data_IF_092747533628
#
_entry.id   IF_092747533628
#
_cell.length_a   1.000
_cell.length_b   1.000
_cell.length_c   1.000
_cell.angle_alpha   90.00
_cell.angle_beta   90.00
_cell.angle_gamma   90.00
#
_symmetry.space_group_name_H-M   'P 1'
#
loop_
_entity.id
_entity.type
_entity.pdbx_description
1 polymer ?
#
# COMPACT_ATOMS: atom_id res chain seq x y z
N UNK A 1 3.01 14.68 22.75
CA UNK A 1 4.55 15.07 22.97
C UNK A 1 4.73 16.35 23.37
N UNK A 2 5.15 16.72 24.52
CA UNK A 2 4.88 18.46 25.16
C UNK A 2 6.09 18.78 25.53
N UNK A 3 7.16 18.31 24.96
CA UNK A 3 8.84 18.80 25.77
C UNK A 3 10.00 18.34 24.42
N UNK A 4 11.32 18.98 24.41
CA UNK A 4 11.82 18.49 23.30
C UNK A 4 12.60 17.14 23.53
N UNK A 5 12.35 16.72 24.41
CA UNK A 5 13.03 15.63 25.00
C UNK A 5 12.02 14.82 24.79
N UNK A 6 10.84 14.55 24.52
CA UNK A 6 10.02 13.84 23.99
C UNK A 6 10.46 13.79 22.41
N UNK A 7 10.52 14.58 21.33
CA UNK A 7 10.64 14.76 20.28
C UNK A 7 12.01 13.70 20.25
N UNK A 8 13.42 13.91 20.71
CA UNK A 8 14.36 13.21 20.28
C UNK A 8 14.55 12.27 20.94
N UNK A 9 13.92 11.66 21.62
CA UNK A 9 13.25 10.01 21.98
C UNK A 9 12.85 9.46 20.86
N UNK A 10 11.97 9.98 20.30
CA UNK A 10 11.00 9.58 19.35
C UNK A 10 11.66 10.07 17.96
N UNK A 11 12.43 10.90 17.58
CA UNK A 11 13.38 10.78 16.77
C UNK A 11 14.23 9.89 16.81
N UNK A 12 15.20 9.25 17.65
CA UNK A 12 16.29 8.43 18.33
C UNK A 12 15.76 6.57 18.10
N UNK A 13 14.36 6.67 18.12
CA UNK A 13 13.19 5.69 18.54
C UNK A 13 13.34 5.24 16.58
N UNK A 14 12.41 6.43 16.02
CA UNK A 14 12.17 6.18 14.61
C UNK A 14 13.49 6.18 13.98
N UNK A 15 15.14 6.49 13.96
CA UNK A 15 15.78 6.55 13.06
C UNK A 15 16.48 4.84 13.49
N UNK A 16 16.32 4.22 14.58
CA UNK A 16 16.38 3.05 15.21
C UNK A 16 15.71 1.90 14.55
N UNK A 17 14.77 2.15 14.09
CA UNK A 17 13.58 1.23 13.44
C UNK A 17 14.14 1.25 12.00
N UNK A 18 14.06 2.69 11.40
CA UNK A 18 14.10 2.73 9.54
C UNK A 18 16.08 2.48 9.00
N UNK A 19 16.77 3.05 10.06
CA UNK A 19 18.28 2.24 9.80
C UNK A 19 18.60 0.94 9.56
N UNK A 20 17.68 0.18 10.90
CA UNK A 20 17.83 -1.11 11.40
C UNK A 20 17.25 -2.29 10.88
N UNK A 21 15.88 -2.05 10.36
CA UNK A 21 14.89 -2.72 10.18
C UNK A 21 14.41 -2.87 8.55
N UNK A 22 13.80 -1.33 7.90
CA UNK A 22 13.65 -1.11 6.81
C UNK A 22 14.45 -1.12 5.89
N UNK A 23 15.53 -0.05 6.38
CA UNK A 23 17.45 0.47 5.14
C UNK A 23 17.95 -0.94 4.92
N UNK A 24 18.12 -1.87 5.31
CA UNK A 24 18.50 -3.34 4.92
C UNK A 24 17.66 -3.87 3.52
N UNK A 25 16.89 -3.78 3.48
CA UNK A 25 16.16 -4.66 2.60
C UNK A 25 15.94 -3.40 1.42
N UNK A 26 16.18 -1.98 1.17
CA UNK A 26 16.19 -1.16 0.20
C UNK A 26 17.75 -1.16 -0.24
N UNK A 27 18.90 -1.04 0.96
CA UNK A 27 20.40 -1.41 0.05
C UNK A 27 20.41 -2.76 -0.27
N UNK A 28 20.13 -3.76 0.29
CA UNK A 28 20.67 -4.87 0.10
C UNK A 28 19.76 -5.92 -0.71
N UNK A 29 18.58 -5.88 -0.23
CA UNK A 29 17.36 -6.24 -1.39
C UNK A 29 17.54 -7.01 -2.75
N UNK A 30 17.65 -5.54 -3.85
CA UNK A 30 17.84 -5.47 -4.90
C UNK A 30 16.28 -5.31 -5.45
N UNK A 31 15.35 -5.15 -4.93
CA UNK A 31 14.11 -5.49 -4.80
C UNK A 31 13.10 -3.95 -4.42
N UNK A 32 12.09 -3.79 -5.49
CA UNK A 32 11.31 -2.73 -4.76
C UNK A 32 10.69 -2.25 -3.45
N UNK A 33 10.69 -1.21 -2.74
CA UNK A 33 10.48 -0.82 -1.70
C UNK A 33 8.76 -1.02 -2.00
N UNK A 34 8.40 -0.69 -3.10
CA UNK A 34 6.48 -0.57 -3.36
C UNK A 34 6.39 -1.82 -4.32
N UNK A 35 7.05 -2.78 -4.53
CA UNK A 35 6.62 -4.08 -5.00
C UNK A 35 7.44 -4.77 -4.87
N UNK A 36 7.88 -5.76 -4.20
CA UNK A 36 8.63 -6.81 -4.02
C UNK A 36 9.01 -7.96 -5.27
N UNK A 37 8.64 -7.49 -6.10
CA UNK A 37 8.40 -8.60 -7.46
C UNK A 37 8.88 -7.68 -8.40
N UNK A 38 9.43 -6.60 -8.29
CA UNK A 38 10.00 -5.56 -9.12
C UNK A 38 11.54 -5.00 -8.77
N UNK A 39 12.57 -5.12 -9.67
CA UNK A 39 13.80 -4.73 -9.27
C UNK A 39 14.03 -3.20 -8.73
N UNK A 40 14.89 -2.87 -7.79
CA UNK A 40 14.55 -1.71 -6.79
C UNK A 40 15.38 -0.65 -7.97
N UNK A 41 15.40 -0.52 -8.92
CA UNK A 41 15.19 0.48 -10.23
C UNK A 41 14.44 0.44 -10.88
N UNK A 42 12.95 0.62 -10.57
CA UNK A 42 11.92 0.26 -11.64
C UNK A 42 10.74 1.03 -10.75
N UNK A 43 10.41 2.31 -11.43
CA UNK A 43 9.38 3.05 -11.30
C UNK A 43 7.76 2.94 -11.48
N UNK A 44 7.44 2.11 -10.98
CA UNK A 44 5.79 1.73 -10.64
C UNK A 44 5.32 2.60 -9.11
N UNK A 45 4.02 3.01 -10.23
CA UNK A 45 3.69 3.57 -11.16
C UNK A 45 4.89 4.52 -12.06
N UNK A 46 4.55 4.07 -13.40
CA UNK A 46 5.21 4.98 -14.28
C UNK A 46 4.90 6.35 -14.00
N UNK A 47 6.40 7.60 -14.27
CA UNK A 47 6.47 9.13 -13.52
C UNK A 47 6.01 10.13 -14.85
N UNK A 48 5.31 9.20 -15.88
CA UNK A 48 4.96 10.42 -17.39
C UNK A 48 3.88 11.39 -16.43
N UNK A 49 3.11 11.11 -15.62
CA UNK A 49 2.21 12.34 -15.25
C UNK A 49 3.11 13.92 -14.50
N UNK A 50 4.03 13.85 -14.88
CA UNK A 50 4.82 14.59 -14.06
C UNK A 50 5.15 15.81 -15.41
N UNK A 51 5.60 15.02 -16.88
CA UNK A 51 5.70 16.00 -17.67
C UNK A 51 4.06 16.39 -18.08
N UNK A 52 3.21 15.82 -17.86
CA UNK A 52 2.07 16.26 -18.37
C UNK A 52 1.15 17.54 -17.64
N UNK A 53 1.53 17.26 -16.18
CA UNK A 53 0.74 18.19 -15.37
C UNK A 53 1.99 20.16 -15.73
N UNK A 54 3.20 19.57 -15.84
CA UNK A 54 3.95 20.65 -16.38
C UNK A 54 3.68 21.54 -18.05
N UNK A 55 3.10 21.05 -18.29
CA UNK A 55 2.48 21.48 -19.65
C UNK A 55 1.92 22.97 -19.25
N UNK A 56 2.17 24.03 -20.21
CA UNK A 56 1.53 25.21 -19.87
C UNK A 56 0.48 25.35 -20.61
N UNK A 57 -0.38 24.36 -20.82
CA UNK A 57 -2.18 24.06 -20.95
C UNK A 57 -2.23 24.12 -19.81
N UNK A 58 -1.87 22.68 -19.46
CA UNK A 58 -2.60 22.33 -17.91
C UNK A 58 -2.62 22.65 -16.65
N UNK A 59 -0.94 23.37 -16.72
CA UNK A 59 -0.76 24.52 -15.83
C UNK A 59 -1.61 25.82 -15.92
N UNK A 60 -2.36 26.25 -16.94
CA UNK A 60 -3.21 27.19 -17.45
C UNK A 60 -4.42 26.76 -16.90
N UNK A 61 -5.17 25.84 -17.42
CA UNK A 61 -6.10 24.65 -17.18
C UNK A 61 -6.71 24.83 -15.61
N UNK A 62 -5.58 24.64 -14.92
CA UNK A 62 -5.51 24.54 -13.66
C UNK A 62 -5.64 25.42 -12.58
N UNK A 63 -5.23 26.42 -13.33
CA UNK A 63 -4.40 27.68 -12.78
C UNK A 63 -3.87 27.79 -11.97
N UNK A 64 -2.38 27.47 -12.33
CA UNK A 64 -1.46 26.91 -11.08
C UNK A 64 -0.05 27.45 -11.85
N UNK A 65 0.85 28.27 -11.18
CA UNK A 65 2.12 28.43 -11.69
C UNK A 65 3.53 28.62 -11.42
N UNK A 66 3.25 27.32 -10.50
CA UNK A 66 4.40 26.69 -10.21
C UNK A 66 4.72 25.23 -11.06
N UNK A 67 5.77 24.77 -11.13
CA UNK A 67 6.16 23.45 -11.91
C UNK A 67 6.35 22.27 -10.93
N UNK A 68 5.11 21.01 -11.26
CA UNK A 68 4.78 19.86 -10.41
C UNK A 68 6.38 19.62 -10.37
N UNK A 69 6.89 18.51 -9.21
CA UNK A 69 7.67 17.83 -9.06
C UNK A 69 7.04 16.19 -8.93
N UNK A 70 8.03 15.08 -9.17
CA UNK A 70 7.68 14.00 -9.12
C UNK A 70 7.70 13.64 -8.09
N UNK A 71 8.73 14.03 -6.94
CA UNK A 71 8.79 13.55 -5.72
C UNK A 71 8.37 14.46 -4.68
N UNK A 72 8.19 13.80 -3.36
CA UNK A 72 7.46 14.79 -2.42
C UNK A 72 8.47 15.57 -1.75
N UNK A 73 8.50 16.88 -1.09
CA UNK A 73 8.86 17.88 -0.36
C UNK A 73 9.69 17.22 0.64
N UNK A 74 11.51 17.66 -0.27
CA UNK A 74 12.64 16.57 1.18
C UNK A 74 12.26 17.45 2.26
N UNK A 75 12.30 19.03 2.51
CA UNK A 75 11.89 19.59 3.72
C UNK A 75 11.05 19.21 4.27
N UNK A 76 9.46 18.89 4.23
CA UNK A 76 8.55 18.72 4.31
C UNK A 76 9.08 17.28 5.71
N UNK A 77 9.20 16.10 4.24
CA UNK A 77 9.88 15.09 5.06
C UNK A 77 10.84 14.81 6.15
N UNK A 78 11.78 16.22 6.23
CA UNK A 78 12.78 15.73 7.17
C UNK A 78 12.52 16.63 8.40
N UNK A 79 11.46 17.83 8.23
CA UNK A 79 10.83 18.39 9.01
C UNK A 79 9.78 17.14 10.33
N UNK A 80 8.85 16.38 9.79
CA UNK A 80 8.10 15.53 10.29
C UNK A 80 9.53 14.94 10.51
N UNK A 81 10.80 13.85 10.31
CA UNK A 81 11.25 12.92 11.46
C UNK A 81 12.40 13.39 11.89
N UNK A 82 12.59 14.71 11.86
CA UNK A 82 13.14 15.26 12.94
C UNK A 82 12.48 15.52 13.88
N UNK A 83 10.78 15.75 13.98
CA UNK A 83 9.98 15.23 15.24
C UNK A 83 9.88 14.18 15.87
N UNK A 84 9.94 13.09 15.16
CA UNK A 84 9.49 12.04 15.02
C UNK A 84 8.70 11.51 14.99
N UNK A 85 7.62 11.59 14.37
CA UNK A 85 6.02 11.83 13.57
C UNK A 85 5.85 10.81 13.36
N UNK A 86 6.97 9.88 12.53
CA UNK A 86 6.55 8.86 12.11
C UNK A 86 6.23 7.00 12.85
N UNK A 87 6.49 7.36 14.10
CA UNK A 87 6.52 6.35 15.24
C UNK A 87 5.43 7.28 16.41
N UNK A 88 4.76 8.37 16.18
CA UNK A 88 3.56 8.72 16.80
C UNK A 88 3.22 7.90 17.74
N UNK A 89 2.57 7.81 19.07
CA UNK A 89 2.96 7.23 19.74
C UNK A 89 0.95 6.57 20.24
N UNK A 90 -0.15 7.56 18.98
CA UNK A 90 -1.41 7.36 19.70
C UNK A 90 -2.11 7.09 18.55
N UNK A 91 -1.51 6.49 17.24
CA UNK A 91 -2.39 5.87 15.53
C UNK A 91 -3.68 4.81 16.14
N UNK A 92 -2.48 4.24 16.82
CA UNK A 92 -3.56 2.92 17.48
C UNK A 92 -4.59 3.30 17.96
N UNK A 93 -4.65 4.37 19.32
CA UNK A 93 -5.66 4.67 20.05
C UNK A 93 -6.77 5.31 19.65
N UNK A 94 -6.27 6.27 17.90
CA UNK A 94 -7.21 7.01 16.97
C UNK A 94 -8.19 5.79 16.25
N UNK A 95 -7.33 4.75 15.88
CA UNK A 95 -8.65 3.56 15.35
C UNK A 95 -9.30 3.03 16.45
N UNK A 96 -9.09 2.96 17.61
CA UNK A 96 -9.71 2.11 19.14
C UNK A 96 -11.10 3.65 18.62
N UNK A 97 -10.48 4.83 18.71
CA UNK A 97 -11.23 5.85 18.75
C UNK A 97 -12.90 5.94 17.46
N UNK A 98 -11.88 6.04 15.97
CA UNK A 98 -12.78 5.93 15.53
C UNK A 98 -13.96 4.50 15.47
N UNK A 99 -13.80 3.79 15.97
CA UNK A 99 -14.30 2.04 15.66
C UNK A 99 -15.45 2.49 17.33
N UNK A 100 -14.83 2.72 17.98
CA UNK A 100 -15.93 3.02 19.60
C UNK A 100 -16.99 3.80 19.26
N UNK A 101 -16.82 5.02 17.98
CA UNK A 101 -17.67 6.25 17.49
C UNK A 101 -18.36 5.18 16.00
N UNK A 102 -18.43 4.47 16.14
CA UNK A 102 -19.55 3.17 15.05
C UNK A 102 -18.64 4.32 13.68
N UNK A 103 -17.66 4.82 13.54
CA UNK A 103 -16.88 4.97 12.23
C UNK A 103 -16.16 4.00 11.35
N UNK A 104 -16.94 3.52 10.11
CA UNK A 104 -16.42 2.88 9.72
C UNK A 104 -14.72 3.03 9.33
N UNK A 105 -13.62 1.80 9.43
CA UNK A 105 -12.56 1.90 9.08
C UNK A 105 -12.00 0.50 8.03
N UNK A 106 -11.52 0.69 7.12
CA UNK A 106 -11.31 0.15 6.11
C UNK A 106 -9.76 -0.13 6.14
N UNK A 107 -8.76 -1.40 6.81
CA UNK A 107 -7.49 -1.63 6.20
C UNK A 107 -7.49 -2.27 4.91
N UNK A 108 -6.43 -1.52 3.98
CA UNK A 108 -6.23 -2.34 2.78
C UNK A 108 -4.85 -2.50 2.40
N UNK A 109 -4.36 -3.52 2.05
CA UNK A 109 -2.87 -4.00 1.82
C UNK A 109 -2.45 -4.37 0.45
N UNK A 110 -1.61 -4.26 -0.06
CA UNK A 110 -1.30 -4.85 -1.09
C UNK A 110 -0.33 -6.03 -0.35
N UNK A 111 -0.30 -7.42 -1.11
CA UNK A 111 0.31 -8.45 -0.69
C UNK A 111 1.61 -8.37 -1.07
N UNK A 112 2.29 -7.67 -2.11
CA UNK A 112 3.60 -7.09 -2.68
C UNK A 112 4.26 -6.13 -1.82
N UNK A 113 3.32 -5.51 -1.40
CA UNK A 113 4.06 -4.12 -0.56
C UNK A 113 5.20 -4.16 0.56
N UNK A 114 6.37 -3.69 0.68
CA UNK A 114 7.38 -4.05 1.50
C UNK A 114 7.08 -2.85 2.43
N UNK A 115 7.26 -1.49 2.11
CA UNK A 115 7.03 -0.57 3.10
C UNK A 115 6.09 -1.11 3.86
N UNK A 116 4.85 -0.75 3.48
CA UNK A 116 3.85 -0.99 4.15
C UNK A 116 2.97 -2.92 3.96
N UNK A 117 3.89 -3.34 4.61
CA UNK A 117 3.20 -4.94 4.24
C UNK A 117 2.09 -5.11 5.05
N UNK A 118 1.35 -6.17 4.56
CA UNK A 118 -0.06 -6.55 4.92
C UNK A 118 -0.03 -7.29 6.25
N UNK A 119 1.53 -7.90 6.98
CA UNK A 119 1.56 -8.97 7.86
C UNK A 119 1.50 -7.86 9.07
N UNK A 120 2.20 -6.39 8.98
CA UNK A 120 2.20 -5.53 9.80
C UNK A 120 0.43 -4.89 10.21
N UNK A 121 -0.16 -4.85 8.99
CA UNK A 121 -1.69 -4.38 8.94
C UNK A 121 -2.55 -5.17 9.64
N UNK A 122 -1.73 -6.47 9.31
CA UNK A 122 -2.92 -7.18 9.91
C UNK A 122 -2.57 -7.29 11.01
N UNK A 123 -1.18 -7.26 11.78
CA UNK A 123 -0.70 -7.60 13.61
C UNK A 123 -1.16 -6.17 13.86
N UNK A 124 -1.55 -4.89 13.57
CA UNK A 124 -2.04 -3.80 13.67
C UNK A 124 -3.20 -3.75 13.83
N UNK A 125 -4.44 -4.49 12.86
CA UNK A 125 -5.81 -5.10 12.82
C UNK A 125 -6.55 -5.67 14.48
N UNK A 126 -5.54 -6.78 14.31
CA UNK A 126 -5.77 -7.53 15.31
C UNK A 126 -4.95 -7.41 16.69
N UNK A 127 -4.49 -6.32 17.13
CA UNK A 127 -3.69 -5.41 18.50
C UNK A 127 -4.59 -4.22 18.61
N UNK A 128 -5.92 -3.47 17.67
CA UNK A 128 -6.41 -2.79 17.92
C UNK A 128 -7.35 -3.06 19.17
N UNK A 129 -7.85 -2.31 19.95
CA UNK A 129 -8.61 -2.48 21.74
C UNK A 129 -9.81 -1.51 22.02
N UNK A 130 -11.32 -2.04 20.72
CA UNK A 130 -12.00 -1.95 20.75
C UNK A 130 -13.43 -2.37 21.32
N UNK A 131 -14.56 -2.09 21.25
CA UNK A 131 -15.69 -2.35 21.25
C UNK A 131 -16.26 -4.10 20.98
N UNK A 132 -15.59 -4.12 20.14
CA UNK A 132 -15.64 -5.64 19.32
C UNK A 132 -14.22 -6.48 18.88
N UNK A 133 -13.38 -5.89 19.43
CA UNK A 133 -11.96 -6.77 18.97
C UNK A 133 -11.79 -8.15 19.18
N UNK A 134 -12.90 -8.95 20.32
CA UNK A 134 -12.76 -9.89 20.52
C UNK A 134 -13.54 -10.82 19.11
N UNK A 135 -14.28 -9.99 18.78
CA UNK A 135 -15.85 -10.61 17.34
C UNK A 135 -14.56 -10.65 15.94
N UNK A 136 -14.05 -9.24 16.09
CA UNK A 136 -13.03 -9.60 14.75
C UNK A 136 -11.77 -10.20 15.00
N UNK A 137 -11.52 -10.94 16.03
CA UNK A 137 -10.23 -11.74 16.09
C UNK A 137 -10.73 -13.04 15.75
N UNK A 138 -12.30 -13.34 16.08
CA UNK A 138 -12.63 -14.38 15.47
C UNK A 138 -13.25 -15.05 14.41
N UNK A 139 -13.31 -13.66 13.60
CA UNK A 139 -13.65 -13.68 12.36
C UNK A 139 -12.99 -14.39 11.29
N UNK A 140 -13.28 -15.29 10.33
CA UNK A 140 -12.51 -15.70 9.34
C UNK A 140 -11.87 -15.10 8.67
N UNK A 141 -10.92 -15.58 7.53
CA UNK A 141 -10.37 -14.68 6.04
C UNK A 141 -11.73 -15.43 5.07
N UNK A 142 -12.29 -14.51 4.24
CA UNK A 142 -13.21 -14.95 3.09
C UNK A 142 -12.91 -14.09 1.99
N UNK A 143 -12.63 -15.19 1.11
CA UNK A 143 -12.58 -14.31 -0.52
C UNK A 143 -13.06 -13.28 -0.46
N UNK A 144 -12.20 -12.47 -1.16
CA UNK A 144 -12.61 -10.82 -1.81
C UNK A 144 -13.11 -10.98 -3.18
N UNK A 145 -13.98 -11.05 -3.62
CA UNK A 145 -15.14 -11.38 -4.78
C UNK A 145 -15.23 -10.55 -5.56
N UNK A 146 -14.97 -10.49 -6.67
CA UNK A 146 -15.51 -9.24 -8.08
C UNK A 146 -15.64 -9.64 -9.21
N UNK A 147 -17.29 -9.99 -9.72
CA UNK A 147 -17.54 -10.27 -10.83
C UNK A 147 -17.14 -11.83 -11.25
N UNK A 148 -16.85 -12.31 -10.16
CA UNK A 148 -16.39 -13.85 -10.02
C UNK A 148 -15.20 -13.98 -10.25
N UNK A 149 -14.36 -13.32 -9.89
CA UNK A 149 -13.03 -13.03 -9.64
C UNK A 149 -12.73 -12.79 -8.35
N UNK A 150 -11.69 -13.59 -7.74
CA UNK A 150 -11.15 -13.43 -6.39
C UNK A 150 -10.07 -12.56 -6.49
N UNK A 151 -9.67 -11.72 -5.96
CA UNK A 151 -8.64 -10.32 -5.79
C UNK A 151 -8.14 -10.50 -4.20
N UNK A 152 -8.43 -10.88 -3.56
CA UNK A 152 -7.94 -11.07 -1.92
C UNK A 152 -8.69 -11.86 -1.26
N UNK A 153 -8.58 -11.53 0.41
CA UNK A 153 -9.09 -11.73 1.42
C UNK A 153 -9.37 -10.63 2.32
N UNK A 154 -10.46 -10.95 3.21
CA UNK A 154 -10.66 -9.97 4.10
C UNK A 154 -11.25 -10.85 5.67
N UNK A 155 -10.62 -10.79 6.51
CA UNK A 155 -10.97 -10.53 7.83
C UNK A 155 -12.27 -9.40 8.43
N UNK A 156 -13.53 -9.38 8.17
CA UNK A 156 -14.59 -7.89 8.54
C UNK A 156 -15.66 -8.33 9.96
N UNK A 157 -15.55 -7.76 10.71
CA UNK A 157 -16.64 -7.66 12.16
C UNK A 157 -17.16 -6.11 12.25
N UNK A 158 -18.20 -6.06 11.65
CA UNK A 158 -19.23 -4.47 11.61
C UNK A 158 -18.52 -3.78 10.97
N UNK A 159 -18.13 -2.55 11.47
CA UNK A 159 -17.39 -1.21 10.95
C UNK A 159 -16.02 -1.63 10.75
N UNK A 160 -15.45 -2.70 11.23
CA UNK A 160 -13.71 -2.98 11.20
C UNK A 160 -13.70 -4.19 9.84
N UNK A 161 -12.28 -3.81 9.32
CA UNK A 161 -12.04 -4.41 8.19
C UNK A 161 -10.77 -4.63 7.93
N UNK A 162 -9.75 -5.88 7.75
CA UNK A 162 -8.66 -5.84 7.38
C UNK A 162 -9.36 -6.66 6.25
N UNK A 163 -8.74 -6.14 4.66
CA UNK A 163 -8.37 -6.42 3.33
C UNK A 163 -7.00 -6.99 3.35
N UNK A 164 -6.53 -7.92 2.78
CA UNK A 164 -5.42 -8.42 2.04
C UNK A 164 -5.77 -8.72 0.83
N UNK A 165 -4.99 -7.87 -0.47
CA UNK A 165 -5.32 -7.28 -1.92
C UNK A 165 -4.35 -8.23 -2.52
N UNK A 166 -4.62 -9.59 -3.61
CA UNK A 166 -3.27 -9.72 -4.40
C UNK A 166 -2.84 -9.10 -5.51
N UNK A 167 -1.90 -9.44 -5.50
CA UNK A 167 -0.91 -9.58 -6.66
C UNK A 167 -0.81 -7.74 -6.86
N UNK A 168 -0.82 -7.10 -6.01
CA UNK A 168 -0.55 -5.49 -5.39
C UNK A 168 0.24 -5.02 -4.68
N UNK A 169 1.12 -4.33 -5.34
CA UNK A 169 1.94 -3.22 -4.17
C UNK A 169 1.21 -2.13 -3.47
N UNK A 170 2.10 -1.36 -3.18
CA UNK A 170 2.08 -0.02 -2.13
C UNK A 170 0.79 0.54 -2.96
N UNK A 171 0.55 0.47 -4.34
CA UNK A 171 -0.27 1.72 -4.98
C UNK A 171 -1.33 0.62 -5.26
N UNK A 172 -2.25 -0.07 -4.10
CA UNK A 172 -3.13 -1.10 -4.57
C UNK A 172 -4.13 -0.50 -6.03
N UNK A 173 -5.25 0.26 -5.63
CA UNK A 173 -5.24 0.90 -7.32
C UNK A 173 -4.55 0.86 -8.65
N UNK A 174 -3.23 1.13 -8.60
CA UNK A 174 -3.03 0.84 -9.74
C UNK A 174 -2.92 -0.65 -10.34
N UNK A 175 -2.88 -1.47 -9.31
CA UNK A 175 -2.23 -2.52 -9.40
C UNK A 175 -3.71 -3.34 -9.63
N UNK A 176 -4.72 -3.07 -8.97
CA UNK A 176 -6.03 -4.09 -8.82
C UNK A 176 -7.42 -2.75 -9.15
N UNK A 177 -7.12 -2.13 -10.13
CA UNK A 177 -8.20 -0.85 -10.50
C UNK A 177 -9.85 -1.35 -10.36
N UNK A 178 -10.23 -2.48 -10.98
CA UNK A 178 -10.77 -3.06 -11.12
C UNK A 178 -11.54 -3.33 -9.44
N UNK A 179 -11.11 -4.43 -8.88
CA UNK A 179 -11.42 -4.35 -7.65
C UNK A 179 -11.00 -3.53 -6.38
N UNK A 180 -10.25 -2.43 -6.29
CA UNK A 180 -10.01 -1.24 -5.56
C UNK A 180 -11.53 -0.42 -5.56
N UNK A 181 -12.26 -0.15 -7.22
CA UNK A 181 -13.02 0.49 -7.53
C UNK A 181 -14.42 -0.37 -6.69
N UNK A 182 -14.81 -1.62 -7.01
CA UNK A 182 -15.49 -2.51 -6.07
C UNK A 182 -15.71 -1.87 -4.76
N UNK A 183 -14.18 -2.44 -4.00
CA UNK A 183 -13.59 -1.89 -2.07
C UNK A 183 -14.05 -0.55 -1.93
N UNK A 184 -13.79 0.46 -3.19
CA UNK A 184 -14.44 1.62 -2.52
C UNK A 184 -15.74 1.76 -2.46
N UNK A 185 -16.74 1.36 -3.72
CA UNK A 185 -18.38 1.77 -3.21
C UNK A 185 -18.61 0.93 -1.89
N UNK A 186 -18.07 -0.56 -1.70
CA UNK A 186 -18.67 -1.07 -0.42
C UNK A 186 -18.54 -0.67 0.37
N UNK A 187 -17.31 0.05 1.09
CA UNK A 187 -16.94 0.49 2.13
C UNK A 187 -17.84 2.18 2.46
N UNK A 188 -17.99 2.93 1.16
CA UNK A 188 -18.76 3.81 1.02
C UNK A 188 -20.30 3.52 1.32
N UNK A 189 -20.84 2.34 0.67
CA UNK A 189 -22.51 2.52 0.51
C UNK A 189 -22.61 1.54 1.62
N UNK A 190 -21.41 1.06 2.71
CA UNK A 190 -21.76 0.33 4.04
C UNK A 190 -21.92 -0.72 3.64
N UNK A 191 -21.60 -1.78 2.46
CA UNK A 191 -21.76 -3.00 2.07
C UNK A 191 -20.68 -4.31 3.02
N UNK A 192 -20.75 -5.56 2.54
CA UNK A 192 -19.72 -6.11 3.01
C UNK A 192 -18.43 -6.22 2.00
N UNK A 193 -17.39 -6.43 2.62
CA UNK A 193 -15.99 -5.82 2.01
C UNK A 193 -15.87 -7.29 0.46
N UNK A 194 -16.50 -8.37 1.27
CA UNK A 194 -16.20 -9.42 0.65
C UNK A 194 -16.91 -9.43 -0.80
N UNK A 195 -18.07 -9.60 -1.08
CA UNK A 195 -18.90 -9.48 -2.25
C UNK A 195 -19.87 -8.41 -2.15
N UNK A 196 -20.02 -7.72 -1.71
CA UNK A 196 -20.71 -6.57 -1.71
C UNK A 196 -22.45 -6.92 -1.68
N UNK A 197 -22.44 -8.03 -1.69
CA UNK A 197 -24.22 -8.35 -1.54
C UNK A 197 -24.97 -8.30 -0.58
N UNK A 198 -24.75 -7.65 0.52
CA UNK A 198 -25.17 -7.65 1.88
C UNK A 198 -24.82 -6.33 2.55
N UNK A 199 -25.86 -5.46 3.22
CA UNK A 199 -25.52 -4.10 3.97
C UNK A 199 -24.86 -4.53 5.44
N UNK A 200 -24.00 -4.08 5.82
CA UNK A 200 -23.14 -4.30 6.84
C UNK A 200 -24.03 -4.23 8.17
N UNK A 201 -24.25 -5.01 9.10
CA UNK A 201 -24.93 -4.26 10.46
C UNK A 201 -24.22 -4.53 10.95
N UNK A 202 -24.59 -4.14 12.74
CA UNK A 202 -23.20 -3.98 13.85
C UNK A 202 -22.76 -5.46 14.31
N UNK A 203 -23.33 -6.10 14.34
CA UNK A 203 -22.84 -8.04 14.07
C UNK A 203 -22.44 -8.74 12.93
N UNK A 204 -22.56 -8.09 11.61
CA UNK A 204 -21.92 -8.73 10.49
C UNK A 204 -20.45 -9.45 10.92
N UNK A 205 -20.23 -10.70 10.20
CA UNK A 205 -18.84 -10.85 10.33
C UNK A 205 -18.52 -12.31 8.99
N UNK A 206 -17.42 -12.27 8.52
CA UNK A 206 -16.72 -13.26 7.93
C UNK A 206 -16.66 -14.30 8.20
N UNK A 207 -16.07 -15.42 7.41
CA UNK A 207 -16.06 -16.59 7.71
C UNK A 207 -14.93 -17.35 7.24
N UNK A 208 -14.31 -18.30 7.67
CA UNK A 208 -13.18 -18.76 6.60
C UNK A 208 -12.25 -19.09 7.89
N UNK A 209 -11.00 -19.27 7.14
CA UNK A 209 -9.93 -20.06 8.04
C UNK A 209 -9.43 -18.81 8.96
N UNK A 210 -8.84 -18.88 9.96
CA UNK A 210 -7.95 -17.84 10.90
C UNK A 210 -6.85 -17.27 10.45
N UNK A 211 -6.36 -17.71 9.30
CA UNK A 211 -5.64 -17.23 9.02
C UNK A 211 -5.39 -17.17 7.25
N UNK A 212 -4.91 -16.00 6.66
CA UNK A 212 -4.43 -15.62 5.55
C UNK A 212 -3.51 -16.70 4.87
N UNK A 213 -4.04 -17.67 3.94
CA UNK A 213 -2.95 -18.71 3.86
C UNK A 213 -2.63 -18.87 2.24
N UNK A 214 -3.01 -17.71 0.87
CA UNK A 214 -2.94 -17.94 0.03
C UNK A 214 -1.19 -17.13 -0.63
N UNK A 215 -0.70 -18.05 -1.60
CA UNK A 215 0.62 -17.87 -1.39
C UNK A 215 1.18 -17.60 -3.22
N UNK A 216 1.76 -16.52 -3.64
CA UNK A 216 2.02 -16.01 -4.64
C UNK A 216 2.98 -16.71 -4.85
N UNK A 217 3.07 -16.94 -6.93
CA UNK A 217 4.13 -17.92 -7.64
C UNK A 217 5.54 -16.56 -7.11
N UNK A 218 6.52 -16.99 -6.96
CA UNK A 218 7.83 -16.46 -6.91
C UNK A 218 8.44 -15.61 -8.26
N UNK A 219 8.77 -14.52 -8.57
CA UNK A 219 9.47 -13.88 -9.67
C UNK A 219 11.34 -13.38 -9.14
N UNK A 220 11.92 -14.21 -9.95
CA UNK A 220 13.06 -14.08 -9.95
C UNK A 220 13.27 -12.42 -10.91
N UNK A 221 14.26 -11.69 -10.46
CA UNK A 221 14.46 -10.75 -11.20
C UNK A 221 15.56 -11.28 -12.26
N UNK A 222 15.42 -10.37 -13.38
CA UNK A 222 15.96 -10.81 -14.74
C UNK A 222 17.48 -10.65 -14.44
N UNK A 223 18.19 -11.43 -14.81
CA UNK A 223 20.17 -11.26 -14.20
C UNK A 223 20.34 -10.82 -14.97
N UNK A 224 21.52 -9.66 -14.59
CA UNK A 224 22.39 -8.48 -15.11
C UNK A 224 23.02 -8.86 -16.41
N UNK A 225 23.54 -10.07 -16.45
CA UNK A 225 24.32 -10.59 -17.69
C UNK A 225 23.30 -10.42 -19.30
N UNK A 226 21.95 -10.36 -18.85
CA UNK A 226 20.58 -10.39 -19.93
C UNK A 226 21.18 -8.54 -20.46
N UNK A 227 20.87 -7.92 -19.38
CA UNK A 227 21.01 -6.35 -19.70
C UNK A 227 22.14 -5.83 -20.06
N UNK A 228 23.20 -6.10 -20.34
CA UNK A 228 24.19 -5.88 -20.94
C UNK A 228 24.95 -6.70 -22.84
N UNK A 229 23.12 -7.92 -22.66
CA UNK A 229 23.66 -7.89 -23.70
C UNK A 229 22.73 -7.62 -24.73
N UNK A 230 21.54 -6.99 -24.43
CA UNK A 230 20.98 -6.25 -24.99
C UNK A 230 21.26 -4.60 -25.34
N UNK A 231 22.10 -4.00 -24.71
CA UNK A 231 23.02 -3.06 -25.04
C UNK A 231 23.90 -3.01 -26.12
N UNK A 232 24.78 -4.29 -26.22
CA UNK A 232 25.80 -4.05 -27.16
C UNK A 232 25.26 -4.66 -28.62
N UNK A 233 24.11 -4.61 -29.02
CA UNK A 233 23.61 -5.03 -30.45
C UNK A 233 22.47 -4.00 -30.90
N UNK A 234 23.13 -2.29 -30.82
CA UNK A 234 22.36 -1.30 -31.75
C UNK A 234 23.07 -0.22 -32.02
N UNK A 235 24.38 -1.00 -33.16
CA UNK A 235 24.54 0.35 -33.80
C UNK A 235 24.47 0.20 -35.55
N UNK A 236 23.12 0.48 -35.50
CA UNK A 236 22.40 0.77 -36.86
C UNK A 236 21.45 1.32 -36.80
N UNK A 237 21.18 2.76 -36.67
CA UNK A 237 19.46 3.97 -36.56
C UNK A 237 18.59 3.17 -37.75
N UNK A 238 17.14 3.19 -37.16
CA UNK A 238 16.14 3.01 -37.73
C UNK A 238 15.11 3.19 -36.87
N UNK A 239 14.32 4.23 -36.46
CA UNK A 239 12.65 4.20 -35.62
C UNK A 239 12.19 3.13 -35.30
N UNK A 240 12.23 2.68 -33.79
CA UNK A 240 11.35 2.29 -32.85
C UNK A 240 11.55 2.49 -31.14
N UNK A 241 10.74 3.02 -30.42
CA UNK A 241 11.20 2.80 -29.26
C UNK A 241 11.40 1.23 -28.00
N UNK A 242 12.23 1.32 -27.43
CA UNK A 242 11.73 0.05 -27.38
C UNK A 242 10.91 -0.25 -26.87
N UNK A 243 9.73 -1.38 -26.89
CA UNK A 243 8.99 -2.35 -26.28
C UNK A 243 9.25 -2.72 -25.00
N UNK A 244 9.16 -2.21 -23.76
CA UNK A 244 8.94 -3.02 -22.67
C UNK A 244 8.01 -4.00 -23.03
N UNK A 245 8.15 -5.17 -23.13
CA UNK A 245 7.41 -6.16 -23.20
C UNK A 245 6.37 -6.49 -22.02
N UNK A 246 5.46 -5.51 -21.54
CA UNK A 246 4.67 -5.56 -20.49
C UNK A 246 3.54 -7.18 -20.38
N UNK A 247 4.34 -7.80 -19.75
CA UNK A 247 3.46 -9.21 -19.48
C UNK A 247 2.51 -8.19 -18.50
N UNK A 248 1.36 -9.21 -18.93
CA UNK A 248 0.14 -8.77 -18.01
C UNK A 248 0.54 -9.23 -16.50
N UNK A 249 0.50 -8.65 -15.71
CA UNK A 249 0.30 -8.82 -14.24
C UNK A 249 -0.76 -9.61 -13.62
#
# INVERSE_FOLDING_TARGET
MTSPADYAICTEAEDMCRDNVESPYYFYGGRGAYDIRHPYADPTPESYFVDYLNLPSTAAALGVDLNYTLDANNDVYYAFQETGDFIFPNFKEDLEMLLNNSVRVALIYGDADYICNWFGGEAVSLAVNYTYKEEFAASGYTPFMVDGDEYGEVRQYGNFSFLRVYESGHEVPYYQPKASLELFKRVLLHLDVADGTIPVTGNFSTSGDAKATHTNTFWALPSSTSAAAASSSTASATSAAPQIVRRKF
#
